data_IF_985706257436
#
_entry.id   IF_985706257436
#
_cell.length_a   1.000
_cell.length_b   1.000
_cell.length_c   1.000
_cell.angle_alpha   90.00
_cell.angle_beta   90.00
_cell.angle_gamma   90.00
#
_symmetry.space_group_name_H-M   'P 1'
#
loop_
_entity.id
_entity.type
_entity.pdbx_description
1 polymer ?
#
# COMPACT_ATOMS: atom_id res chain seq x y z
N UNK A 1 -5.11 9.14 -8.48
CA UNK A 1 -3.35 9.21 -8.88
C UNK A 1 -2.81 8.34 -7.66
N UNK A 2 -1.57 7.69 -8.29
CA UNK A 2 -1.08 6.69 -7.69
C UNK A 2 0.28 7.59 -6.39
N UNK A 3 0.50 9.10 -6.99
CA UNK A 3 0.91 9.71 -6.39
C UNK A 3 0.39 10.08 -4.60
N UNK A 4 -0.86 10.17 -5.09
CA UNK A 4 -1.56 10.96 -3.88
C UNK A 4 -1.64 10.28 -2.86
N UNK A 5 -1.96 8.44 -3.14
CA UNK A 5 -2.68 7.22 -2.41
C UNK A 5 -0.83 6.87 -1.46
N UNK A 6 0.59 7.23 -2.25
CA UNK A 6 1.58 7.27 -2.02
C UNK A 6 1.84 8.16 -0.59
N UNK A 7 1.36 9.39 -1.32
CA UNK A 7 2.01 10.53 -0.63
C UNK A 7 0.77 9.97 0.91
N UNK A 8 -0.33 9.82 0.87
CA UNK A 8 -0.92 10.12 2.12
C UNK A 8 -0.35 8.93 2.87
N UNK A 9 -0.10 7.42 2.49
CA UNK A 9 0.29 6.69 3.22
C UNK A 9 1.24 6.99 3.94
N UNK A 10 2.28 7.53 2.99
CA UNK A 10 3.97 8.20 4.14
C UNK A 10 3.49 8.81 5.21
N UNK A 11 2.66 10.06 4.71
CA UNK A 11 2.18 10.83 5.81
C UNK A 11 1.56 9.97 6.83
N UNK A 12 0.81 9.13 6.66
CA UNK A 12 -0.13 8.13 8.10
C UNK A 12 0.74 7.75 8.82
N UNK A 13 1.67 6.99 7.91
CA UNK A 13 3.16 5.73 8.61
C UNK A 13 3.92 6.41 9.33
N UNK A 14 4.27 8.11 9.30
CA UNK A 14 4.95 8.99 9.82
C UNK A 14 6.65 8.95 9.25
N UNK A 15 6.79 8.11 7.81
CA UNK A 15 8.15 7.25 7.25
C UNK A 15 8.28 8.82 6.70
N UNK A 16 9.77 9.73 6.91
CA UNK A 16 10.80 10.01 6.09
C UNK A 16 10.84 10.16 4.46
N UNK A 17 10.99 11.28 3.40
CA UNK A 17 11.09 11.38 2.13
C UNK A 17 11.75 10.14 1.59
N UNK A 18 12.54 9.81 2.08
CA UNK A 18 13.63 8.75 1.47
C UNK A 18 13.30 7.33 1.16
N UNK A 19 11.89 6.91 1.32
CA UNK A 19 11.59 5.68 1.49
C UNK A 19 9.97 6.04 0.57
N UNK A 20 10.36 6.63 -0.32
CA UNK A 20 9.05 6.98 -1.27
C UNK A 20 9.09 6.02 -2.38
N UNK A 21 9.44 4.81 -2.42
CA UNK A 21 9.98 3.87 -3.28
C UNK A 21 8.93 2.70 -3.12
N UNK A 22 8.98 2.48 -1.92
CA UNK A 22 8.08 1.41 -1.34
C UNK A 22 6.77 2.06 -0.94
N UNK A 23 6.29 3.38 -0.90
CA UNK A 23 4.84 3.56 -0.62
C UNK A 23 4.51 3.69 -2.59
N UNK A 24 5.37 4.46 -3.43
CA UNK A 24 4.81 4.20 -4.74
C UNK A 24 3.90 2.87 -5.42
N UNK A 25 5.21 1.90 -5.09
CA UNK A 25 5.01 0.17 -5.32
C UNK A 25 3.49 0.07 -4.21
N UNK A 26 3.55 0.30 -3.16
CA UNK A 26 2.20 -0.42 -2.46
C UNK A 26 1.17 0.71 -3.32
N UNK A 27 0.81 1.69 -3.32
CA UNK A 27 0.15 2.76 -3.64
C UNK A 27 -0.50 1.82 -4.96
N UNK A 28 0.61 1.41 -5.94
CA UNK A 28 0.17 0.44 -7.44
C UNK A 28 -0.42 -0.92 -7.44
N UNK A 29 -0.05 -1.24 -5.99
CA UNK A 29 -0.82 -2.86 -5.46
C UNK A 29 -2.13 -2.13 -5.62
N UNK A 30 -2.15 -2.06 -4.16
CA UNK A 30 -3.41 -1.78 -4.19
C UNK A 30 -4.59 -1.03 -4.89
N UNK A 31 -3.74 -0.10 -5.62
CA UNK A 31 -4.73 0.63 -6.66
C UNK A 31 -5.53 -0.81 -7.58
N UNK A 32 -4.72 -1.74 -8.15
CA UNK A 32 -5.30 -2.99 -8.89
C UNK A 32 -6.15 -3.60 -7.72
N UNK A 33 -6.36 -3.85 -6.25
CA UNK A 33 -6.61 -4.82 -5.82
C UNK A 33 -8.12 -4.04 -5.46
N UNK A 34 -8.05 -2.69 -4.85
CA UNK A 34 -9.37 -1.76 -4.54
C UNK A 34 -10.68 -1.79 -6.16
N UNK A 35 -11.63 -1.72 -5.93
CA UNK A 35 -12.73 -1.30 -6.37
C UNK A 35 -12.91 -0.01 -7.72
N UNK A 36 -12.33 -0.01 -8.69
CA UNK A 36 -12.54 0.98 -9.59
C UNK A 36 -13.83 1.14 -10.05
N UNK A 37 -14.53 1.99 -9.47
CA UNK A 37 -16.08 2.78 -10.42
C UNK A 37 -15.85 2.59 -12.32
N UNK A 38 -15.14 2.90 -12.49
CA UNK A 38 -14.68 2.78 -13.95
C UNK A 38 -15.11 1.67 -14.47
N UNK A 39 -15.05 0.45 -13.74
CA UNK A 39 -14.70 -1.29 -14.05
C UNK A 39 -16.08 -1.80 -13.48
N UNK A 40 -16.53 -1.16 -12.22
CA UNK A 40 -17.42 -1.81 -11.91
C UNK A 40 -17.12 -3.12 -10.84
N UNK A 41 -15.70 -3.14 -10.97
CA UNK A 41 -14.99 -4.25 -9.70
C UNK A 41 -13.88 -3.63 -9.78
N UNK A 42 -12.96 -5.08 -8.79
CA UNK A 42 -11.20 -4.08 -8.71
C UNK A 42 -10.36 -4.65 -10.01
N UNK A 43 -9.76 -3.96 -10.62
CA UNK A 43 -8.84 -4.51 -11.82
C UNK A 43 -8.09 -5.82 -11.61
N UNK A 44 -7.78 -6.59 -10.33
CA UNK A 44 -7.64 -7.63 -10.05
C UNK A 44 -8.42 -8.96 -10.12
N UNK A 45 -9.57 -8.81 -10.20
CA UNK A 45 -10.69 -9.42 -10.62
C UNK A 45 -10.98 -9.46 -12.12
N UNK A 46 -10.64 -8.59 -12.90
CA UNK A 46 -10.84 -8.13 -14.11
C UNK A 46 -9.68 -8.77 -14.67
N UNK A 47 -8.23 -8.94 -14.44
CA UNK A 47 -7.48 -9.70 -15.07
C UNK A 47 -7.16 -11.16 -15.10
N UNK A 48 -7.80 -11.64 -13.46
CA UNK A 48 -7.54 -12.97 -13.16
C UNK A 48 -8.89 -13.74 -12.69
N UNK A 49 -9.97 -12.95 -13.20
CA UNK A 49 -10.99 -13.81 -12.69
C UNK A 49 -11.88 -14.25 -11.30
N UNK A 50 -10.64 -13.97 -10.44
CA UNK A 50 -10.74 -14.18 -9.31
C UNK A 50 -10.63 -12.93 -7.77
N UNK A 51 -11.33 -13.17 -7.18
CA UNK A 51 -11.05 -11.84 -5.84
C UNK A 51 -9.80 -11.92 -5.58
N UNK A 52 -9.46 -10.60 -5.24
CA UNK A 52 -7.68 -11.14 -4.72
C UNK A 52 -7.97 -11.61 -3.15
N UNK A 53 -6.87 -12.18 -2.74
CA UNK A 53 -6.35 -12.24 -1.32
C UNK A 53 -6.03 -11.61 -1.20
N UNK A 54 -6.41 -10.60 0.68
CA UNK A 54 -5.84 -9.66 0.79
C UNK A 54 -5.38 -10.13 2.26
N UNK A 55 -5.00 -11.26 2.85
CA UNK A 55 -4.81 -11.74 3.77
C UNK A 55 -3.23 -11.56 4.08
N UNK A 56 -2.08 -11.23 3.05
CA UNK A 56 -0.92 -10.91 3.33
C UNK A 56 -0.63 -9.30 3.41
N UNK A 57 -1.64 -8.90 3.45
CA UNK A 57 -1.83 -7.29 3.89
C UNK A 57 -1.23 -7.12 5.20
N UNK A 58 -0.34 -6.15 5.60
CA UNK A 58 -0.18 -5.34 6.64
C UNK A 58 0.10 -3.83 7.09
N UNK A 59 0.33 -3.71 7.98
CA UNK A 59 -0.04 -2.19 8.28
C UNK A 59 1.21 -1.46 8.06
N UNK A 60 1.68 -0.94 7.61
CA UNK A 60 3.13 -0.05 7.10
C UNK A 60 3.51 0.19 8.15
N UNK A 61 4.41 0.15 8.38
CA UNK A 61 5.34 0.48 9.77
C UNK A 61 5.22 -0.70 11.07
N UNK A 62 6.49 -0.77 11.36
CA UNK A 62 6.37 -1.66 12.79
C UNK A 62 7.33 -0.45 13.88
N UNK A 63 6.64 -1.19 15.04
CA UNK A 63 7.47 -0.95 15.90
C UNK A 63 9.11 -1.28 16.48
N UNK A 64 10.00 -0.41 16.18
CA UNK A 64 11.65 -0.54 15.96
C UNK A 64 11.97 -0.54 17.54
N UNK A 65 12.25 -1.21 18.18
CA UNK A 65 12.76 -0.85 19.86
C UNK A 65 14.33 -0.37 19.15
N UNK A 66 14.86 0.16 19.66
CA UNK A 66 16.27 0.20 20.06
C UNK A 66 17.18 -0.11 21.33
N UNK A 67 17.97 -1.02 21.14
CA UNK A 67 18.62 -1.69 22.31
C UNK A 67 19.71 -0.79 22.38
N UNK A 68 19.56 -0.06 23.77
CA UNK A 68 20.69 0.89 24.57
C UNK A 68 21.36 -0.22 25.40
N UNK A 69 22.52 -0.83 24.96
CA UNK A 69 23.32 -1.07 26.13
C UNK A 69 23.96 0.22 26.99
N UNK A 70 23.98 0.21 28.21
CA UNK A 70 24.49 0.72 29.09
C UNK A 70 26.22 0.30 29.08
#
# INVERSE_FOLDING_TARGET
TIMSKARTMRIQSKVPANRWDKFCQTACYMSCQTYSWSIGMTPYKAWHGTKPNLSHLCKIGCLALVLIQD
#
